data_IF_962633636262
#
_entry.id   IF_962633636262
#
_cell.length_a   1.000
_cell.length_b   1.000
_cell.length_c   1.000
_cell.angle_alpha   90.00
_cell.angle_beta   90.00
_cell.angle_gamma   90.00
#
_symmetry.space_group_name_H-M   'P 1'
#
loop_
_entity.id
_entity.type
_entity.pdbx_description
1 polymer ?
#
# COMPACT_ATOMS: atom_id res chain seq x y z
N UNK A 1 -0.30 -15.35 -19.86
CA UNK A 1 -1.80 -14.73 -19.28
C UNK A 1 -0.94 -13.94 -17.65
N UNK A 2 -0.53 -12.72 -18.10
CA UNK A 2 0.08 -11.92 -17.30
C UNK A 2 -1.53 -11.24 -16.13
N UNK A 3 -1.55 -12.02 -15.19
CA UNK A 3 -2.65 -11.35 -14.31
C UNK A 3 -2.03 -10.12 -14.10
N UNK A 4 -2.41 -8.96 -13.76
CA UNK A 4 -2.66 -7.97 -13.23
C UNK A 4 -2.62 -8.29 -11.79
N UNK A 5 -1.19 -8.38 -11.04
CA UNK A 5 -1.63 -8.44 -9.38
C UNK A 5 -2.37 -7.07 -8.92
N UNK A 6 -3.18 -7.01 -8.41
CA UNK A 6 -3.68 -5.80 -7.90
C UNK A 6 -3.09 -6.29 -6.18
N UNK A 7 -2.48 -4.95 -5.75
CA UNK A 7 -1.41 -4.73 -4.43
C UNK A 7 -2.51 -4.24 -3.58
N UNK A 8 -2.66 -4.75 -2.20
CA UNK A 8 -3.65 -4.17 -1.77
C UNK A 8 -2.90 -3.33 -0.54
N UNK A 9 -3.15 -2.06 -0.36
CA UNK A 9 -2.66 -1.37 0.56
C UNK A 9 -3.60 -0.60 1.41
N UNK A 10 -2.93 -0.78 2.78
CA UNK A 10 -3.74 0.05 4.00
C UNK A 10 -3.41 1.67 4.14
N UNK A 11 -4.16 2.50 3.61
CA UNK A 11 -4.04 3.79 3.83
C UNK A 11 -4.50 4.37 5.13
N UNK A 12 -3.69 5.06 5.88
CA UNK A 12 -3.86 6.11 7.37
C UNK A 12 -3.48 6.99 7.16
N UNK A 13 -3.48 7.76 8.09
CA UNK A 13 -3.41 9.06 8.87
C UNK A 13 -2.30 9.08 10.24
N UNK A 14 -1.22 9.28 9.91
CA UNK A 14 -0.34 9.09 11.40
C UNK A 14 0.00 11.03 11.82
N UNK A 15 -0.23 11.45 12.46
CA UNK A 15 -0.21 12.63 12.70
C UNK A 15 -0.86 13.87 11.01
N UNK A 16 -0.07 14.83 10.82
CA UNK A 16 -0.18 15.65 9.68
C UNK A 16 0.07 14.45 8.10
N UNK A 17 0.22 13.04 8.02
CA UNK A 17 0.71 12.82 7.26
C UNK A 17 0.13 11.53 6.88
N UNK A 18 -0.42 11.32 5.79
CA UNK A 18 -0.93 9.79 5.20
C UNK A 18 0.11 8.93 5.40
N UNK A 19 -0.02 7.56 5.40
CA UNK A 19 0.60 6.42 5.26
C UNK A 19 0.11 5.73 3.96
N UNK A 20 0.93 4.84 2.94
CA UNK A 20 0.06 3.78 2.43
C UNK A 20 1.83 2.52 2.57
N UNK A 21 0.91 1.84 3.01
CA UNK A 21 1.25 0.08 3.28
C UNK A 21 1.03 -1.00 2.28
N UNK A 22 1.84 -1.53 1.14
CA UNK A 22 1.42 -2.61 0.70
C UNK A 22 1.59 -3.46 1.60
N UNK A 23 0.34 -4.71 1.91
CA UNK A 23 0.47 -6.12 2.55
C UNK A 23 1.15 -6.96 2.25
N UNK A 24 0.91 -7.04 0.58
CA UNK A 24 2.00 -8.77 0.17
C UNK A 24 3.41 -8.26 0.45
N UNK A 25 4.11 -6.65 0.51
CA UNK A 25 5.38 -6.90 0.48
C UNK A 25 5.62 -5.58 1.58
N UNK A 26 6.92 -5.31 2.70
CA UNK A 26 7.34 -4.23 3.07
C UNK A 26 7.63 -3.24 2.46
N UNK A 27 6.45 -2.93 1.92
CA UNK A 27 6.89 -1.19 0.87
C UNK A 27 5.83 0.03 1.59
N UNK A 28 6.52 0.93 2.29
CA UNK A 28 5.63 1.88 2.96
C UNK A 28 6.12 3.53 2.45
N UNK A 29 5.55 4.21 1.74
CA UNK A 29 5.19 5.10 1.75
C UNK A 29 4.45 6.53 2.46
N UNK A 30 5.34 7.77 2.75
CA UNK A 30 4.32 8.79 3.61
C UNK A 30 4.11 9.86 2.40
N UNK A 31 3.25 10.81 2.68
CA UNK A 31 3.11 11.91 1.77
C UNK A 31 1.77 13.12 3.04
N UNK A 32 2.07 14.31 2.77
CA UNK A 32 1.38 15.68 3.03
C UNK A 32 -0.04 15.27 2.35
N UNK A 33 -0.34 14.46 1.15
CA UNK A 33 -1.43 14.16 0.19
C UNK A 33 -1.77 13.25 -0.57
N UNK A 34 -2.76 12.66 -0.29
CA UNK A 34 -3.18 11.62 -1.06
C UNK A 34 -2.62 11.32 -2.44
N UNK A 35 -2.12 12.82 -3.39
CA UNK A 35 -2.37 12.60 -4.93
C UNK A 35 -0.71 11.99 -4.64
N UNK A 36 0.23 12.95 -3.70
CA UNK A 36 1.75 12.48 -3.72
C UNK A 36 1.81 11.47 -2.75
N UNK A 37 1.37 10.74 -2.12
CA UNK A 37 1.04 9.30 -1.34
C UNK A 37 1.07 8.30 -2.57
N UNK A 38 0.22 8.45 -3.52
CA UNK A 38 -0.10 7.55 -4.90
C UNK A 38 1.48 7.71 -5.72
N UNK A 39 1.65 8.72 -5.82
CA UNK A 39 2.67 8.93 -6.52
C UNK A 39 4.02 8.64 -6.23
N UNK A 40 4.28 8.44 -4.86
CA UNK A 40 6.04 8.17 -4.16
C UNK A 40 5.49 6.73 -4.48
N UNK A 41 4.11 6.05 -4.05
CA UNK A 41 4.09 4.70 -4.11
C UNK A 41 4.55 4.11 -5.37
N UNK A 42 3.82 4.48 -6.77
CA UNK A 42 4.07 4.17 -8.12
C UNK A 42 5.61 4.44 -8.32
N UNK A 43 6.32 5.38 -7.88
CA UNK A 43 7.76 5.51 -8.01
C UNK A 43 8.34 4.32 -7.41
N UNK A 44 8.12 4.53 -6.05
CA UNK A 44 8.94 3.21 -5.27
C UNK A 44 8.60 1.87 -5.86
N UNK A 45 7.21 1.47 -6.29
CA UNK A 45 7.26 0.03 -6.91
C UNK A 45 8.39 -0.16 -8.77
N UNK A 46 8.53 1.24 -9.15
CA UNK A 46 9.60 1.08 -9.95
C UNK A 46 10.78 0.88 -9.72
N UNK A 47 11.24 1.72 -8.72
CA UNK A 47 12.39 1.55 -8.03
C UNK A 47 13.26 0.03 -7.82
N UNK A 48 12.18 -0.27 -7.03
CA UNK A 48 12.10 -1.79 -6.97
C UNK A 48 12.74 -2.71 -8.26
N UNK A 49 13.17 -2.40 -8.74
CA UNK A 49 13.32 -2.81 -10.15
C UNK A 49 14.23 -4.61 -9.95
N UNK A 50 14.35 -5.01 -9.04
CA UNK A 50 14.49 -6.32 -8.47
C UNK A 50 12.92 -7.07 -8.75
N UNK A 51 11.83 -6.44 -8.70
CA UNK A 51 10.83 -7.58 -8.71
C UNK A 51 10.50 -7.36 -7.39
N UNK A 52 9.00 -7.29 -6.75
CA UNK A 52 8.66 -7.24 -5.10
C UNK A 52 9.05 -8.73 -4.52
N UNK A 53 9.06 -9.68 -5.59
CA UNK A 53 9.55 -11.04 -4.95
C UNK A 53 10.41 -10.95 -3.78
N UNK A 54 11.69 -9.65 -4.05
CA UNK A 54 12.61 -10.10 -3.17
C UNK A 54 12.41 -8.62 -2.33
N UNK A 55 11.43 -8.58 -1.84
CA UNK A 55 11.03 -7.93 -0.74
C UNK A 55 10.37 -8.15 0.33
N UNK A 56 10.89 -8.32 1.49
CA UNK A 56 10.07 -8.80 2.86
C UNK A 56 8.73 -8.80 2.78
N UNK A 57 7.59 -9.94 3.60
CA UNK A 57 6.33 -9.78 3.52
C UNK A 57 6.07 -8.46 4.57
N UNK A 58 5.28 -7.75 4.66
CA UNK A 58 4.69 -6.58 5.15
C UNK A 58 4.43 -7.02 6.72
N UNK A 59 4.70 -6.42 7.99
CA UNK A 59 4.66 -6.61 8.86
C UNK A 59 3.29 -6.76 9.63
N UNK A 60 3.25 -8.04 10.28
CA UNK A 60 1.41 -8.18 10.67
C UNK A 60 0.49 -7.18 11.00
N UNK A 61 0.89 -6.74 11.58
CA UNK A 61 0.30 -5.51 12.56
C UNK A 61 -0.14 -4.60 11.37
N UNK A 62 0.05 -4.79 10.02
CA UNK A 62 -0.71 -3.63 8.93
C UNK A 62 -1.69 -4.59 8.34
N UNK A 63 -1.87 -6.28 8.20
CA UNK A 63 -3.02 -6.93 8.40
C UNK A 63 -3.64 -6.72 9.51
N UNK A 64 -3.50 -6.59 10.48
CA UNK A 64 -4.10 -6.13 11.87
C UNK A 64 -5.09 -4.77 11.12
N UNK A 65 -4.82 -3.95 11.02
CA UNK A 65 -5.10 -2.94 10.60
C UNK A 65 -6.21 -2.84 9.50
N UNK A 66 -5.18 -3.38 8.19
CA UNK A 66 -6.21 -3.76 6.85
C UNK A 66 -7.84 -4.59 8.00
N UNK A 67 -7.53 -5.44 8.19
CA UNK A 67 -8.64 -6.53 8.60
C UNK A 67 -9.69 -6.01 9.65
N UNK A 68 -9.12 -4.53 10.40
CA UNK A 68 -10.09 -3.62 11.01
C UNK A 68 -10.60 -3.07 10.55
N UNK A 69 -10.12 -2.29 9.98
CA UNK A 69 -10.77 -1.65 8.92
C UNK A 69 -12.00 -1.81 8.01
N UNK A 70 -11.22 -3.01 6.96
CA UNK A 70 -12.77 -3.81 6.14
C UNK A 70 -14.37 -4.18 7.45
N UNK A 71 -13.53 -4.81 8.57
CA UNK A 71 -14.83 -4.81 9.67
C UNK A 71 -15.53 -3.49 10.17
N UNK A 72 -14.88 -2.54 10.17
CA UNK A 72 -15.63 -1.32 10.37
C UNK A 72 -16.13 -0.10 9.68
N UNK A 73 -16.29 -1.09 7.86
CA UNK A 73 -17.31 -0.01 7.24
C UNK A 73 -16.32 0.91 6.67
N UNK A 74 -15.07 1.43 7.05
CA UNK A 74 -14.70 2.80 6.85
C UNK A 74 -13.70 2.41 5.69
N UNK A 75 -14.41 2.86 4.88
CA UNK A 75 -14.18 2.95 3.41
C UNK A 75 -12.77 3.98 3.30
N UNK A 76 -12.79 5.15 3.72
CA UNK A 76 -11.52 5.27 3.44
C UNK A 76 -10.40 5.21 3.59
N UNK A 77 -9.97 4.35 4.52
CA UNK A 77 -8.87 3.29 5.01
C UNK A 77 -7.92 2.24 4.32
N UNK A 78 -9.07 1.73 3.54
CA UNK A 78 -8.40 0.67 2.54
C UNK A 78 -8.76 0.38 1.30
N UNK A 79 -7.80 0.61 0.14
CA UNK A 79 -7.59 0.78 -1.15
C UNK A 79 -6.81 -0.37 -1.64
N UNK A 80 -7.77 -1.11 -3.37
CA UNK A 80 -6.60 -1.63 -3.64
C UNK A 80 -6.20 -1.14 -4.83
N UNK A 81 -4.74 -0.66 -4.81
CA UNK A 81 -4.10 -0.26 -6.31
C UNK A 81 -3.95 -1.38 -7.35
N UNK A 82 -4.21 -1.09 -8.43
CA UNK A 82 -4.61 -1.88 -9.88
C UNK A 82 -3.50 -1.62 -10.30
N UNK A 83 -1.85 -2.40 -10.80
CA UNK A 83 -0.99 -2.40 -11.66
C UNK A 83 -1.71 -2.03 -12.92
N UNK A 84 -1.06 -0.99 -13.49
CA UNK A 84 -0.73 -1.32 -15.16
C UNK A 84 0.57 -1.97 -15.38
N UNK A 85 0.45 -3.00 -16.10
CA UNK A 85 1.51 -3.64 -16.83
C UNK A 85 2.04 -2.97 -18.04
#
# INVERSE_FOLDING_TARGET
>A
MSGHKSLRVVVFREEEVFVAQCLEHDICVQADSLPKLQERFEATLILEGKGLEAIDPAPARFHEIWTNAVALESRDACTEMRMAA
#
